data_IF_118359196247
#
_entry.id   IF_118359196247
#
_cell.length_a   1.000
_cell.length_b   1.000
_cell.length_c   1.000
_cell.angle_alpha   90.00
_cell.angle_beta   90.00
_cell.angle_gamma   90.00
#
_symmetry.space_group_name_H-M   'P 1'
#
loop_
_entity.id
_entity.type
_entity.pdbx_description
1 polymer ?
#
# COMPACT_ATOMS: atom_id res chain seq x y z
N UNK A 1 -13.66 13.17 9.60
CA UNK A 1 -13.48 11.95 9.45
C UNK A 1 -12.42 11.56 9.35
N UNK A 2 -11.58 10.66 9.89
CA UNK A 2 -10.12 10.12 9.65
C UNK A 2 -8.95 10.99 10.14
N UNK A 3 -8.97 11.34 11.31
CA UNK A 3 -8.58 12.42 12.13
C UNK A 3 -6.90 11.38 12.14
N UNK A 4 -6.92 9.87 11.55
CA UNK A 4 -5.85 9.03 12.24
C UNK A 4 -6.33 7.69 11.34
N UNK A 5 -5.20 7.91 10.29
CA UNK A 5 -4.64 6.42 9.76
C UNK A 5 -3.59 7.08 8.61
N UNK A 6 -2.80 7.50 9.03
CA UNK A 6 -1.58 7.36 8.41
C UNK A 6 -1.02 5.71 8.86
N UNK A 7 -0.31 4.90 7.95
CA UNK A 7 0.17 3.68 8.14
C UNK A 7 0.66 3.06 9.62
N UNK A 8 0.33 2.62 10.27
CA UNK A 8 0.55 1.35 11.45
C UNK A 8 1.88 0.99 11.60
N UNK A 9 2.44 0.81 10.79
CA UNK A 9 3.82 0.60 10.46
C UNK A 9 4.74 1.65 9.86
N UNK A 10 4.11 3.20 10.06
CA UNK A 10 4.51 4.28 9.71
C UNK A 10 5.25 4.57 7.95
N UNK A 11 4.57 3.51 7.38
CA UNK A 11 5.07 3.81 6.22
C UNK A 11 4.94 4.66 5.38
N UNK A 12 5.96 5.01 4.42
CA UNK A 12 6.47 5.61 3.02
C UNK A 12 6.43 5.39 2.18
N UNK A 13 5.59 5.42 0.88
CA UNK A 13 6.17 4.69 -0.63
C UNK A 13 7.34 5.40 -1.22
N UNK A 14 7.96 4.63 -1.42
CA UNK A 14 9.06 5.26 -1.98
C UNK A 14 8.96 5.75 -3.85
N UNK A 15 7.83 5.06 -4.37
CA UNK A 15 7.05 5.42 -5.57
C UNK A 15 5.98 6.33 -5.11
N UNK A 16 5.21 7.45 -5.83
CA UNK A 16 4.14 8.14 -5.78
C UNK A 16 3.85 9.05 -6.96
N UNK A 17 3.22 8.48 -8.04
CA UNK A 17 2.82 9.07 -9.26
C UNK A 17 1.47 9.91 -8.69
N UNK A 18 0.95 10.10 -7.23
CA UNK A 18 -0.31 10.57 -7.40
C UNK A 18 -1.33 10.07 -8.10
N UNK A 19 -1.43 8.73 -8.35
CA UNK A 19 -2.82 8.93 -8.77
C UNK A 19 -3.75 8.35 -7.51
N UNK A 20 -4.85 7.75 -7.60
CA UNK A 20 -6.50 7.39 -6.87
C UNK A 20 -5.73 6.58 -6.08
N UNK A 21 -5.31 5.78 -6.10
CA UNK A 21 -4.55 4.58 -4.89
C UNK A 21 -3.32 4.94 -3.74
N UNK A 22 -3.33 6.12 -4.16
CA UNK A 22 -2.13 7.31 -2.90
C UNK A 22 -3.02 7.44 -1.57
N UNK A 23 -4.60 7.23 -1.27
CA UNK A 23 -5.42 6.97 -0.26
C UNK A 23 -5.50 5.92 0.41
N UNK A 24 -4.64 4.84 -0.19
CA UNK A 24 -5.06 3.04 0.14
C UNK A 24 -3.39 2.18 0.50
N UNK A 25 -2.33 3.02 -0.30
CA UNK A 25 -1.31 2.62 0.04
C UNK A 25 -0.42 2.37 1.29
N UNK A 26 -0.94 3.12 2.25
CA UNK A 26 -0.70 3.26 3.95
C UNK A 26 -1.30 2.01 4.28
N UNK A 27 -2.51 1.55 4.04
CA UNK A 27 -3.66 0.29 4.69
C UNK A 27 -2.83 -1.05 3.73
N UNK A 28 -2.55 -0.55 2.35
CA UNK A 28 -2.19 -1.89 1.68
C UNK A 28 -0.83 -2.35 2.06
N UNK A 29 -0.09 -1.96 2.84
CA UNK A 29 0.97 -1.91 3.09
C UNK A 29 1.02 -2.71 4.67
N UNK A 30 0.29 -2.14 5.51
CA UNK A 30 0.01 -2.60 7.09
C UNK A 30 -0.87 -4.24 7.01
N UNK A 31 -1.58 -4.33 5.98
CA UNK A 31 -2.21 -5.43 5.64
C UNK A 31 -1.32 -6.62 5.64
N UNK A 32 -0.76 -6.04 4.61
CA UNK A 32 0.44 -7.22 3.54
C UNK A 32 1.82 -7.38 4.73
N UNK A 33 2.08 -6.41 5.49
CA UNK A 33 3.16 -6.68 6.43
C UNK A 33 2.85 -7.40 7.41
N UNK A 34 1.73 -7.22 8.19
CA UNK A 34 1.00 -7.93 9.41
C UNK A 34 0.70 -9.24 8.95
N UNK A 35 0.18 -9.31 8.09
CA UNK A 35 -1.02 -10.63 7.87
C UNK A 35 0.30 -11.79 7.01
N UNK A 36 1.75 -11.39 6.31
CA UNK A 36 2.33 -11.63 5.78
C UNK A 36 1.75 -12.79 5.21
N UNK A 37 1.08 -13.08 3.65
CA UNK A 37 0.89 -13.84 3.08
C UNK A 37 1.66 -14.54 2.29
N UNK A 38 1.26 -15.92 1.69
CA UNK A 38 2.39 -16.93 0.99
C UNK A 38 2.44 -16.45 -0.62
N UNK A 39 1.11 -15.35 -0.89
CA UNK A 39 1.14 -14.82 -2.62
C UNK A 39 -0.14 -14.07 -2.43
N UNK A 40 0.72 -12.88 -3.29
CA UNK A 40 -0.26 -11.87 -3.67
C UNK A 40 -0.47 -11.90 -5.19
N UNK A 41 -1.71 -11.44 -5.53
CA UNK A 41 -2.24 -11.44 -6.88
C UNK A 41 -2.95 -10.00 -6.78
N UNK A 42 -2.34 -9.45 -7.90
CA UNK A 42 -2.27 -7.59 -8.04
C UNK A 42 -3.36 -7.43 -9.30
N UNK A 43 -4.65 -7.48 -9.62
CA UNK A 43 -5.35 -7.15 -10.52
C UNK A 43 -5.90 -5.82 -11.30
N UNK A 44 -4.84 -5.28 -12.46
CA UNK A 44 -4.64 -4.25 -12.87
C UNK A 44 -3.50 -3.51 -12.38
N UNK A 45 -2.68 -3.05 -13.04
CA UNK A 45 -1.74 -1.73 -12.61
C UNK A 45 -1.41 -0.70 -12.57
N UNK A 46 -2.41 0.16 -13.34
CA UNK A 46 -2.34 1.22 -12.98
C UNK A 46 -1.07 1.99 -13.23
N UNK A 47 -0.81 3.04 -12.37
CA UNK A 47 0.93 3.44 -12.18
C UNK A 47 1.28 2.82 -11.39
N UNK A 48 0.99 1.17 -11.12
CA UNK A 48 2.08 0.11 -10.50
C UNK A 48 2.03 0.37 -8.93
N UNK A 49 1.23 1.63 -8.52
CA UNK A 49 1.36 2.13 -7.04
C UNK A 49 1.14 1.08 -5.96
N UNK A 50 0.10 0.67 -6.13
CA UNK A 50 -0.38 -0.72 -5.55
C UNK A 50 0.64 -1.83 -5.20
N UNK A 51 0.82 -2.37 -6.06
CA UNK A 51 2.29 -3.55 -6.73
C UNK A 51 3.39 -3.11 -6.23
N UNK A 52 4.19 -1.99 -5.66
CA UNK A 52 5.30 -1.49 -5.93
C UNK A 52 4.90 -1.58 -4.25
N UNK A 53 4.06 -0.79 -3.38
CA UNK A 53 3.69 -0.97 -1.79
C UNK A 53 3.58 -2.53 -1.85
N UNK A 54 2.90 -3.50 -2.41
CA UNK A 54 2.58 -4.41 -1.53
C UNK A 54 4.56 -5.15 -2.01
N UNK A 55 5.16 -5.05 -2.58
CA UNK A 55 6.30 -5.32 -2.49
C UNK A 55 7.49 -4.84 -1.66
N UNK A 56 7.15 -3.94 -1.01
CA UNK A 56 7.94 -3.22 0.11
C UNK A 56 7.36 -3.52 1.53
N UNK A 57 6.33 -4.18 1.71
CA UNK A 57 5.47 -4.74 3.13
C UNK A 57 6.36 -6.34 3.43
#
# INVERSE_FOLDING_TARGET
>A
MFKNLPSLLHFQPKFFVGGPARFYLALFYDLVALARPKSIVTLGFGDGEAFFTLCQA
#
